data_IF_136504930863
#
_entry.id   IF_136504930863
#
_cell.length_a   1.000
_cell.length_b   1.000
_cell.length_c   1.000
_cell.angle_alpha   90.00
_cell.angle_beta   90.00
_cell.angle_gamma   90.00
#
_symmetry.space_group_name_H-M   'P 1'
#
loop_
_entity.id
_entity.type
_entity.pdbx_description
1 polymer ?
#
# COMPACT_ATOMS: atom_id res chain seq x y z
N UNK A 1 -0.03 -9.32 8.10
CA UNK A 1 -0.48 -10.60 6.54
C UNK A 1 -1.84 -10.81 6.97
N UNK A 2 -2.25 -11.46 7.04
CA UNK A 2 -3.37 -12.15 7.16
C UNK A 2 -4.24 -11.22 6.85
N UNK A 3 -4.52 -10.10 7.75
CA UNK A 3 -5.34 -8.76 7.44
C UNK A 3 -5.33 -8.09 6.30
N UNK A 4 -4.13 -8.02 5.70
CA UNK A 4 -3.87 -7.15 4.33
C UNK A 4 -3.96 -8.25 3.42
N UNK A 5 -4.04 -9.12 2.96
CA UNK A 5 -3.96 -10.39 2.27
C UNK A 5 -5.07 -10.58 2.09
N UNK A 6 -5.93 -10.67 2.81
CA UNK A 6 -7.62 -11.07 2.48
C UNK A 6 -8.58 -9.87 1.73
N UNK A 7 -8.40 -8.81 1.68
CA UNK A 7 -9.18 -7.79 1.09
C UNK A 7 -8.69 -7.69 -0.53
N UNK A 8 -6.80 -8.03 -0.66
CA UNK A 8 -6.20 -8.32 -1.83
C UNK A 8 -6.99 -9.57 -2.38
N UNK A 9 -7.21 -10.48 -1.61
CA UNK A 9 -7.79 -11.27 -2.47
C UNK A 9 -9.20 -11.32 -3.47
N UNK A 10 -10.08 -10.91 -2.32
CA UNK A 10 -11.49 -10.16 -2.56
C UNK A 10 -11.32 -9.78 -3.74
N UNK A 11 -10.76 -8.77 -3.73
CA UNK A 11 -10.58 -7.33 -4.67
C UNK A 11 -9.78 -8.58 -5.82
N UNK A 12 -8.72 -8.77 -6.28
CA UNK A 12 -8.29 -9.70 -7.37
C UNK A 12 -9.25 -10.50 -7.78
N UNK A 13 -10.35 -11.44 -6.71
CA UNK A 13 -11.61 -12.21 -6.93
C UNK A 13 -12.75 -11.50 -7.86
N UNK A 14 -12.71 -9.98 -7.50
CA UNK A 14 -13.88 -9.06 -8.17
C UNK A 14 -13.12 -8.67 -9.23
N UNK A 15 -11.87 -7.69 -9.97
CA UNK A 15 -11.27 -7.59 -10.53
C UNK A 15 -11.07 -8.80 -11.96
N UNK A 16 -10.47 -9.94 -11.60
CA UNK A 16 -9.70 -10.96 -12.57
C UNK A 16 -10.37 -12.56 -12.13
N UNK A 17 -10.74 -12.50 -11.20
CA UNK A 17 -11.67 -14.13 -10.78
C UNK A 17 -10.78 -14.90 -10.37
N UNK A 18 -9.38 -14.41 -10.34
CA UNK A 18 -8.17 -15.21 -9.36
C UNK A 18 -8.33 -14.75 -8.04
N UNK A 19 -7.92 -15.86 -7.18
CA UNK A 19 -8.14 -15.60 -5.74
C UNK A 19 -6.55 -14.97 -5.20
N UNK A 20 -5.70 -15.27 -6.01
CA UNK A 20 -4.16 -15.02 -6.10
C UNK A 20 -4.15 -13.43 -6.43
N UNK A 21 -3.72 -12.24 -5.45
CA UNK A 21 -3.61 -10.95 -6.25
C UNK A 21 -2.04 -10.95 -7.18
N UNK A 22 -1.00 -12.12 -6.76
CA UNK A 22 0.37 -12.06 -7.45
C UNK A 22 -0.41 -12.47 -8.93
N UNK A 23 -0.78 -13.21 -9.09
CA UNK A 23 -1.48 -13.55 -10.34
C UNK A 23 -2.33 -12.63 -10.94
N UNK A 24 -3.41 -12.30 -10.54
CA UNK A 24 -4.43 -11.28 -10.48
C UNK A 24 -3.67 -10.39 -11.28
N UNK A 25 -2.50 -9.64 -11.40
CA UNK A 25 -2.13 -8.42 -11.66
C UNK A 25 -1.59 -8.97 -13.26
N UNK A 26 -1.37 -10.14 -13.19
CA UNK A 26 -0.87 -10.23 -14.94
C UNK A 26 -2.08 -10.98 -15.48
N UNK A 27 -3.17 -11.31 -14.73
CA UNK A 27 -4.11 -11.81 -15.58
C UNK A 27 -5.25 -10.87 -16.23
N UNK A 28 -6.08 -11.48 -16.78
CA UNK A 28 -6.91 -10.56 -18.02
C UNK A 28 -8.24 -10.46 -16.61
N UNK A 29 -8.72 -9.20 -16.61
CA UNK A 29 -9.93 -8.79 -16.01
C UNK A 29 -10.99 -9.98 -16.40
N UNK A 30 -11.82 -9.79 -15.31
CA UNK A 30 -12.77 -10.97 -15.36
C UNK A 30 -14.06 -10.57 -16.28
N UNK A 31 -14.06 -11.15 -17.10
CA UNK A 31 -15.11 -10.55 -18.34
C UNK A 31 -14.76 -10.18 -19.39
N UNK A 32 -13.25 -10.00 -19.43
CA UNK A 32 -12.80 -8.96 -20.91
C UNK A 32 -11.50 -9.94 -20.87
N UNK A 33 -10.81 -9.49 -22.79
CA UNK A 33 -9.42 -10.17 -23.19
C UNK A 33 -8.50 -9.44 -22.53
N UNK A 34 -9.03 -8.08 -21.96
CA UNK A 34 -7.45 -7.47 -21.68
C UNK A 34 -6.96 -7.48 -20.32
N UNK A 35 -5.53 -7.60 -20.10
CA UNK A 35 -5.06 -7.64 -18.92
C UNK A 35 -5.14 -6.04 -18.29
N UNK A 36 -5.13 -6.44 -16.96
CA UNK A 36 -5.24 -5.65 -16.03
C UNK A 36 -4.40 -4.27 -15.36
N UNK A 37 -2.92 -4.93 -16.07
CA UNK A 37 -1.91 -3.75 -16.09
C UNK A 37 -2.13 -3.19 -18.05
N UNK A 38 -2.42 -3.23 -18.64
CA UNK A 38 -2.73 -3.13 -20.28
C UNK A 38 -3.93 -1.55 -19.39
N UNK A 39 -5.19 -2.25 -19.07
CA UNK A 39 -6.08 -1.07 -18.99
C UNK A 39 -5.77 -0.46 -18.18
N UNK A 40 -4.93 -0.31 -16.63
CA UNK A 40 -4.21 0.45 -15.92
C UNK A 40 -3.60 1.44 -16.88
N UNK A 41 -2.38 1.11 -17.48
CA UNK A 41 -2.09 2.11 -18.28
C UNK A 41 -2.74 2.93 -19.23
N UNK A 42 -3.92 1.99 -19.45
CA UNK A 42 -4.70 3.04 -20.84
C UNK A 42 -5.83 4.56 -19.92
N UNK A 43 -5.60 3.96 -19.26
CA UNK A 43 -6.57 4.50 -17.95
C UNK A 43 -6.06 6.02 -17.43
N UNK A 44 -4.35 5.63 -17.10
CA UNK A 44 -3.25 6.33 -16.93
C UNK A 44 -3.07 7.50 -17.39
N UNK A 45 -2.84 6.47 -19.24
CA UNK A 45 -2.44 7.76 -19.95
C UNK A 45 -3.61 8.74 -20.32
N UNK A 46 -4.89 7.99 -20.59
CA UNK A 46 -6.38 8.93 -20.66
C UNK A 46 -6.16 10.23 -19.57
N UNK A 47 -6.18 9.69 -19.11
CA UNK A 47 -5.54 10.94 -17.93
C UNK A 47 -4.62 11.54 -17.47
N UNK A 48 -3.89 11.70 -18.56
CA UNK A 48 -2.53 12.35 -18.98
C UNK A 48 -1.18 12.00 -17.79
N UNK A 49 -1.28 10.70 -17.20
CA UNK A 49 -0.52 10.28 -16.00
C UNK A 49 1.08 9.47 -16.84
N UNK A 50 1.65 9.50 -16.48
CA UNK A 50 2.94 8.50 -17.46
C UNK A 50 2.67 7.14 -17.11
N UNK A 51 2.79 6.05 -18.03
CA UNK A 51 2.57 4.74 -17.94
C UNK A 51 3.18 4.13 -16.53
N UNK A 52 1.85 3.06 -16.34
CA UNK A 52 2.28 2.42 -14.67
C UNK A 52 3.39 1.57 -14.86
N UNK A 53 3.76 0.73 -15.55
CA UNK A 53 4.96 -0.72 -16.08
C UNK A 53 6.00 0.37 -16.46
N UNK A 54 5.97 0.55 -17.08
CA UNK A 54 7.37 0.86 -17.57
C UNK A 54 7.91 2.00 -17.01
N UNK A 55 8.31 2.55 -16.32
CA UNK A 55 8.91 3.56 -15.84
C UNK A 55 10.16 2.85 -14.79
N UNK A 56 11.06 2.59 -15.39
CA UNK A 56 12.77 2.54 -14.73
C UNK A 56 13.28 3.89 -14.59
N UNK A 57 13.08 4.04 -13.20
CA UNK A 57 12.89 5.18 -12.28
C UNK A 57 14.40 5.92 -12.32
N UNK A 58 15.08 6.52 -13.33
CA UNK A 58 16.47 6.85 -13.43
C UNK A 58 17.48 5.45 -14.14
N UNK A 59 18.90 6.11 -13.70
CA UNK A 59 19.74 4.78 -14.26
C UNK A 59 19.84 4.06 -13.32
N UNK A 60 20.53 2.79 -14.53
CA UNK A 60 20.21 1.01 -13.49
C UNK A 60 21.39 1.39 -12.71
N UNK A 61 22.85 1.95 -12.20
CA UNK A 61 23.40 2.53 -11.46
C UNK A 61 22.52 2.95 -9.82
N UNK A 62 21.78 4.00 -10.78
CA UNK A 62 20.71 4.41 -9.47
C UNK A 62 19.81 3.24 -8.62
N UNK A 63 19.15 2.58 -9.56
CA UNK A 63 18.48 1.19 -9.28
C UNK A 63 19.58 -0.18 -8.58
N UNK A 64 20.41 0.17 -8.64
CA UNK A 64 21.66 -0.99 -8.11
C UNK A 64 22.09 -0.12 -6.52
N UNK A 65 22.64 1.22 -6.63
CA UNK A 65 22.31 1.48 -5.62
C UNK A 65 21.51 1.81 -4.08
N UNK A 66 19.93 2.14 -5.18
CA UNK A 66 18.87 2.20 -4.16
C UNK A 66 18.63 0.97 -3.67
N UNK A 67 18.61 -0.17 -4.49
CA UNK A 67 18.11 -2.13 -3.72
C UNK A 67 19.14 -1.90 -2.57
N UNK A 68 20.80 -1.68 -2.86
CA UNK A 68 22.11 -1.73 -2.19
C UNK A 68 21.28 -1.02 -0.64
N UNK A 69 20.79 0.15 -0.63
CA UNK A 69 21.05 0.88 0.44
C UNK A 69 19.65 0.15 1.08
N UNK A 70 18.69 0.23 0.49
CA UNK A 70 17.57 -0.74 1.28
C UNK A 70 17.93 -2.19 1.27
N UNK A 71 18.69 -3.04 1.20
CA UNK A 71 18.75 -4.23 1.93
C UNK A 71 19.68 -4.07 2.75
N UNK A 72 20.60 -3.20 2.69
CA UNK A 72 21.35 -2.68 4.02
C UNK A 72 20.65 -2.36 5.03
N UNK A 73 19.97 -1.17 4.53
CA UNK A 73 19.23 -0.80 5.91
C UNK A 73 18.28 -1.59 6.43
N UNK A 74 17.57 -2.31 6.15
CA UNK A 74 16.60 -3.72 6.30
C UNK A 74 17.38 -4.25 7.33
N UNK A 75 18.62 -5.10 6.88
CA UNK A 75 19.48 -6.08 7.52
C UNK A 75 20.03 -5.00 8.88
N UNK A 76 20.24 -4.03 8.72
CA UNK A 76 20.56 -3.32 10.53
C UNK A 76 19.70 -2.63 11.51
N UNK A 77 18.80 -3.63 10.96
CA UNK A 77 17.73 -2.81 11.97
C UNK A 77 17.75 -3.67 13.47
N UNK A 78 18.23 -2.58 14.51
CA UNK A 78 18.40 -3.91 15.83
C UNK A 78 17.35 -4.35 16.15
N UNK A 79 16.00 -4.14 15.94
CA UNK A 79 15.01 -4.95 16.73
C UNK A 79 14.45 -5.83 16.00
N UNK A 80 15.83 -6.21 15.07
CA UNK A 80 15.30 -7.40 14.05
C UNK A 80 16.33 -8.02 14.49
N UNK A 81 17.72 -7.63 14.73
CA UNK A 81 18.95 -8.24 15.04
C UNK A 81 18.40 -9.18 16.96
N UNK A 82 18.09 -8.48 17.37
CA UNK A 82 17.63 -9.13 19.10
C UNK A 82 16.86 -10.07 19.15
N UNK A 83 15.87 -10.56 18.06
CA UNK A 83 15.27 -11.11 18.21
C UNK A 83 15.86 -12.67 17.93
N UNK A 84 17.20 -12.44 16.82
CA UNK A 84 17.75 -13.62 16.32
C UNK A 84 18.30 -14.18 17.87
N UNK A 85 18.49 -13.71 18.85
CA UNK A 85 19.60 -13.64 20.19
C UNK A 85 18.80 -13.90 20.78
N UNK A 86 17.41 -14.80 21.04
CA UNK A 86 16.51 -14.78 21.74
C UNK A 86 16.26 -16.06 22.14
N UNK A 87 16.98 -17.21 20.30
CA UNK A 87 16.53 -18.35 20.24
C UNK A 87 17.71 -18.86 20.96
N UNK A 88 17.61 -20.17 21.39
CA UNK A 88 18.83 -21.04 22.15
C UNK A 88 20.22 -21.65 20.51
N UNK A 89 18.93 -22.04 19.82
CA UNK A 89 19.54 -22.83 18.95
C UNK A 89 19.26 -22.24 17.61
N UNK A 90 20.80 -22.29 16.66
CA UNK A 90 21.24 -21.80 15.77
C UNK A 90 20.40 -22.18 14.63
N UNK A 91 20.03 -23.32 14.37
CA UNK A 91 19.47 -23.99 13.41
C UNK A 91 18.13 -23.70 13.55
N UNK A 92 16.99 -23.44 14.51
CA UNK A 92 15.83 -23.10 14.69
C UNK A 92 15.75 -21.30 14.17
N UNK A 93 17.01 -20.57 14.55
CA UNK A 93 16.89 -19.12 14.19
C UNK A 93 16.96 -18.88 12.70
N UNK A 94 17.45 -19.81 12.09
CA UNK A 94 17.58 -19.86 10.60
C UNK A 94 16.17 -20.19 9.86
N UNK A 95 15.72 -21.48 11.10
CA UNK A 95 13.99 -22.10 10.03
C UNK A 95 12.78 -20.56 10.31
N UNK A 96 13.17 -20.15 11.52
CA UNK A 96 12.51 -18.73 11.52
C UNK A 96 12.36 -17.76 10.86
N UNK A 97 14.40 -17.37 10.36
CA UNK A 97 14.55 -16.83 9.53
C UNK A 97 13.88 -16.70 7.92
N UNK A 98 13.90 -17.98 7.65
CA UNK A 98 12.74 -18.49 5.94
C UNK A 98 12.05 -17.98 6.07
N UNK A 99 10.96 -18.45 7.41
CA UNK A 99 9.33 -18.60 7.46
C UNK A 99 8.86 -16.63 7.26
N UNK A 100 9.93 -15.83 8.12
CA UNK A 100 9.63 -14.87 8.03
C UNK A 100 9.63 -13.97 6.60
N UNK A 101 10.67 -14.76 5.60
CA UNK A 101 11.60 -13.71 4.30
C UNK A 101 9.89 -14.73 4.05
N UNK A 102 9.38 -15.95 3.43
CA UNK A 102 8.38 -15.92 2.97
C UNK A 102 6.86 -15.17 3.31
N UNK A 103 6.65 -14.99 4.72
CA UNK A 103 6.27 -13.82 4.92
C UNK A 103 5.92 -12.18 4.65
N UNK A 104 7.18 -12.49 4.42
CA UNK A 104 7.71 -10.90 3.72
C UNK A 104 7.19 -10.74 2.20
N UNK A 105 7.46 -11.92 1.62
CA UNK A 105 7.46 -12.22 0.59
C UNK A 105 6.56 -11.94 -0.16
N UNK A 106 5.72 -12.79 0.81
CA UNK A 106 3.98 -12.58 0.57
C UNK A 106 3.40 -10.98 0.28
N UNK A 107 3.84 -10.50 1.57
CA UNK A 107 3.17 -8.95 1.59
C UNK A 107 3.78 -8.42 0.58
N UNK A 108 5.36 -8.49 0.35
CA UNK A 108 5.43 -7.35 -1.00
C UNK A 108 5.39 -7.93 -2.17
N UNK A 109 5.30 -8.98 -2.21
CA UNK A 109 4.59 -8.91 -3.81
C UNK A 109 2.93 -9.14 -3.89
N UNK A 110 2.01 -9.24 -2.70
CA UNK A 110 1.28 -8.41 -2.96
C UNK A 110 0.52 -6.77 -2.67
N UNK A 111 1.31 -6.30 -2.47
CA UNK A 111 1.54 -4.63 -2.25
C UNK A 111 1.38 -3.99 -3.34
N UNK A 112 2.34 -4.60 -4.78
CA UNK A 112 2.16 -3.51 -6.09
C UNK A 112 0.60 -4.25 -6.79
N UNK A 113 -0.05 -5.33 -6.61
CA UNK A 113 -1.39 -5.88 -6.74
C UNK A 113 -2.16 -5.03 -5.96
N UNK A 114 -2.24 -4.83 -5.35
CA UNK A 114 -2.77 -3.66 -4.42
C UNK A 114 -3.43 -2.10 -4.63
N UNK A 115 -2.30 -1.65 -5.00
CA UNK A 115 -1.64 -0.58 -5.18
C UNK A 115 -2.15 -0.01 -6.69
N UNK A 116 -2.04 -1.23 -7.79
CA UNK A 116 -2.46 -1.28 -9.08
C UNK A 116 -4.02 -1.61 -9.26
N UNK A 117 -4.55 -2.23 -8.45
CA UNK A 117 -5.95 -2.73 -8.17
C UNK A 117 -6.87 -1.13 -7.66
N UNK A 118 -6.04 -0.72 -6.47
CA UNK A 118 -7.19 0.18 -6.03
C UNK A 118 -6.81 2.01 -6.55
N UNK A 119 -5.91 2.03 -7.64
CA UNK A 119 -5.85 2.59 -8.83
C UNK A 119 -6.82 2.75 -9.56
N UNK A 120 -7.07 1.55 -10.00
CA UNK A 120 -8.13 1.42 -11.28
C UNK A 120 -9.30 1.84 -10.67
N UNK A 121 -9.58 0.86 -9.29
CA UNK A 121 -11.26 1.45 -8.54
C UNK A 121 -11.43 2.79 -8.39
N UNK A 122 -10.39 3.47 -8.39
CA UNK A 122 -10.48 5.15 -7.89
C UNK A 122 -10.44 5.52 -9.18
N UNK A 123 -10.26 5.78 -10.37
CA UNK A 123 -10.46 5.62 -11.17
C UNK A 123 -12.01 5.76 -11.74
N UNK A 124 -12.23 4.28 -12.10
CA UNK A 124 -13.64 3.82 -12.34
C UNK A 124 -15.08 4.22 -11.80
N UNK A 125 -14.32 4.90 -10.28
CA UNK A 125 -15.26 5.44 -9.76
C UNK A 125 -15.50 7.00 -9.73
N UNK A 126 -14.53 8.07 -9.81
CA UNK A 126 -14.59 9.19 -9.75
C UNK A 126 -14.54 9.39 -11.84
N UNK A 127 -14.24 8.59 -13.03
CA UNK A 127 -14.55 8.41 -14.46
C UNK A 127 -15.00 7.24 -14.90
N UNK A 128 -16.19 6.71 -14.48
CA UNK A 128 -16.87 5.45 -14.88
C UNK A 128 -16.65 5.68 -16.41
N UNK A 129 -17.15 6.46 -17.46
CA UNK A 129 -16.51 6.34 -18.80
C UNK A 129 -16.06 7.55 -18.89
N UNK A 130 -15.25 7.43 -20.10
CA UNK A 130 -14.33 8.95 -21.28
C UNK A 130 -15.30 10.04 -21.23
N UNK A 131 -15.51 10.81 -20.30
CA UNK A 131 -16.44 12.62 -20.37
C UNK A 131 -17.10 12.16 -19.79
N UNK A 132 -17.39 11.11 -18.67
CA UNK A 132 -18.18 11.32 -17.40
C UNK A 132 -17.63 11.29 -16.11
N UNK A 133 -17.72 12.30 -15.88
CA UNK A 133 -16.90 12.68 -14.30
C UNK A 133 -18.45 12.64 -13.17
N UNK A 134 -17.53 12.15 -12.10
CA UNK A 134 -18.94 12.03 -10.91
C UNK A 134 -19.51 13.69 -10.53
N UNK A 135 -20.40 13.18 -10.69
CA UNK A 135 -20.96 14.35 -9.94
C UNK A 135 -21.10 14.42 -8.34
N UNK A 136 -20.06 15.55 -7.47
CA UNK A 136 -20.20 16.31 -6.67
C UNK A 136 -21.42 15.54 -5.31
N UNK A 137 -22.10 15.94 -5.77
CA UNK A 137 -23.80 15.69 -4.92
C UNK A 137 -23.69 14.01 -4.89
N UNK A 138 -23.30 13.30 -6.23
CA UNK A 138 -23.62 11.81 -6.02
C UNK A 138 -22.80 10.93 -5.52
N UNK A 139 -21.76 11.79 -4.60
CA UNK A 139 -20.55 10.90 -4.26
C UNK A 139 -20.69 10.10 -3.54
N UNK A 140 -20.12 9.04 -3.62
CA UNK A 140 -20.28 7.15 -2.47
C UNK A 140 -19.91 7.78 -1.15
N UNK A 141 -20.35 6.88 -0.01
CA UNK A 141 -20.20 7.16 1.11
C UNK A 141 -18.86 6.97 1.71
N UNK A 142 -17.68 6.30 0.87
CA UNK A 142 -15.98 6.32 1.20
C UNK A 142 -15.85 7.39 0.72
N UNK A 143 -15.94 8.40 -0.20
CA UNK A 143 -15.79 9.76 -0.32
C UNK A 143 -16.22 10.74 0.46
N UNK A 144 -17.23 10.53 1.40
CA UNK A 144 -18.00 11.54 2.28
C UNK A 144 -17.59 11.43 3.82
N UNK A 145 -16.62 9.75 3.99
CA UNK A 145 -15.85 9.46 5.05
C UNK A 145 -14.44 10.04 4.90
N UNK A 146 -14.09 10.03 3.92
CA UNK A 146 -12.75 10.33 3.56
C UNK A 146 -12.19 12.02 3.46
N UNK A 147 -13.09 12.46 3.28
CA UNK A 147 -13.28 14.11 2.93
C UNK A 147 -13.26 14.79 4.09
N UNK A 148 -14.07 14.01 5.43
CA UNK A 148 -14.45 14.07 6.68
C UNK A 148 -13.01 14.35 7.18
N UNK A 149 -11.94 14.11 7.09
CA UNK A 149 -10.55 13.45 7.64
C UNK A 149 -9.57 14.03 7.25
N UNK A 150 -9.96 15.04 5.88
CA UNK A 150 -9.18 15.86 5.18
C UNK A 150 -8.16 15.43 4.51
N UNK A 151 -8.23 14.01 4.67
CA UNK A 151 -7.30 13.15 3.69
C UNK A 151 -7.86 13.08 1.97
N UNK A 152 -8.75 13.20 1.93
CA UNK A 152 -9.35 13.40 0.52
C UNK A 152 -10.17 15.15 0.60
N UNK A 153 -9.63 15.68 -0.54
CA UNK A 153 -9.93 17.15 -1.07
C UNK A 153 -10.50 17.15 -2.38
N UNK A 154 -11.45 18.01 -2.39
CA UNK A 154 -12.21 18.16 -3.73
C UNK A 154 -11.97 20.18 -3.40
N UNK A 155 -11.34 20.21 -5.22
CA UNK A 155 -11.59 21.97 -5.38
C UNK A 155 -11.71 22.16 -6.48
N UNK A 156 -13.34 22.72 -6.58
CA UNK A 156 -14.40 23.00 -7.96
C UNK A 156 -13.47 24.35 -8.68
N UNK A 157 -13.00 23.71 -9.24
CA UNK A 157 -12.33 24.83 -10.18
C UNK A 157 -12.96 25.25 -11.44
N UNK A 158 -13.67 24.72 -12.24
CA UNK A 158 -14.35 24.88 -13.23
C UNK A 158 -15.41 25.28 -12.94
N UNK A 159 -16.58 24.84 -11.76
CA UNK A 159 -17.63 25.28 -11.45
C UNK A 159 -18.49 24.61 -11.69
N UNK A 160 -18.29 23.42 -12.32
CA UNK A 160 -19.43 22.74 -12.80
C UNK A 160 -20.06 21.59 -12.56
N UNK A 161 -19.53 21.60 -10.69
CA UNK A 161 -20.22 20.89 -10.01
C UNK A 161 -19.80 18.99 -10.10
N UNK A 162 -19.03 18.80 -11.15
CA UNK A 162 -17.94 16.90 -11.26
C UNK A 162 -17.02 17.07 -10.65
N UNK A 163 -16.60 16.08 -9.89
CA UNK A 163 -14.99 15.52 -9.91
C UNK A 163 -13.83 15.37 -11.02
N UNK A 164 -13.58 16.66 -11.04
CA UNK A 164 -12.46 15.79 -12.57
C UNK A 164 -10.83 15.61 -11.62
N UNK A 165 -10.67 14.60 -12.19
CA UNK A 165 -9.42 13.78 -11.50
C UNK A 165 -7.76 13.66 -12.79
N UNK A 166 -7.28 14.31 -12.91
CA UNK A 166 -6.55 14.76 -14.00
C UNK A 166 -5.33 15.21 -13.82
N UNK A 167 -3.84 14.68 -14.60
CA UNK A 167 -2.44 14.88 -14.16
C UNK A 167 -2.25 16.45 -13.97
N UNK A 168 -2.70 17.47 -14.61
CA UNK A 168 -2.48 18.46 -14.34
C UNK A 168 -3.11 19.29 -13.45
N UNK A 169 -2.28 20.24 -12.54
CA UNK A 169 -2.62 20.41 -11.56
C UNK A 169 -3.34 21.93 -11.48
N UNK A 170 -3.06 22.20 -12.75
CA UNK A 170 -4.78 23.37 -13.31
C UNK A 170 -6.05 22.96 -13.41
N UNK A 171 -6.40 21.74 -14.01
CA UNK A 171 -7.41 21.32 -14.29
C UNK A 171 -7.57 20.05 -12.92
N UNK A 172 -6.64 19.60 -12.24
CA UNK A 172 -6.95 18.58 -11.26
C UNK A 172 -8.08 19.00 -10.27
N UNK A 173 -8.91 18.49 -9.70
CA UNK A 173 -9.76 19.13 -8.69
C UNK A 173 -10.13 17.90 -7.95
N UNK A 174 -9.24 16.60 -7.90
CA UNK A 174 -9.70 16.02 -7.11
C UNK A 174 -8.17 16.05 -6.13
N UNK A 175 -7.91 15.94 -4.89
CA UNK A 175 -6.80 15.86 -4.26
C UNK A 175 -6.76 14.23 -3.29
N UNK A 176 -5.80 13.53 -3.59
CA UNK A 176 -5.99 11.82 -2.61
C UNK A 176 -4.74 11.81 -2.50
N UNK A 177 -4.48 11.57 -1.14
CA UNK A 177 -3.38 11.28 -0.73
C UNK A 177 -2.98 9.89 -0.55
N UNK A 178 -1.83 9.68 -0.87
CA UNK A 178 -1.41 8.42 -1.32
C UNK A 178 -1.77 7.38 -0.26
N UNK A 179 -1.76 7.65 0.92
CA UNK A 179 -1.75 6.84 2.28
C UNK A 179 -3.57 6.41 2.21
N UNK A 180 -4.48 6.94 1.85
CA UNK A 180 -5.30 6.63 2.39
C UNK A 180 -6.11 5.36 0.89
N UNK A 181 -4.64 5.23 -0.04
CA UNK A 181 -5.73 4.55 -1.13
C UNK A 181 -5.55 3.18 -0.55
N UNK A 182 -4.64 2.32 -0.14
CA UNK A 182 -4.39 1.24 1.27
C UNK A 182 -5.77 1.30 1.97
N UNK A 183 -5.97 1.76 2.57
CA UNK A 183 -6.81 1.82 3.63
C UNK A 183 -8.74 1.87 3.05
N UNK A 184 -8.70 2.96 2.10
CA UNK A 184 -9.97 3.40 1.69
C UNK A 184 -9.99 2.14 0.39
N UNK A 185 -9.37 1.23 -0.03
CA UNK A 185 -9.65 0.42 -1.05
C UNK A 185 -10.79 -0.48 -0.83
N UNK A 186 -10.90 -1.26 0.25
CA UNK A 186 -11.71 -2.08 0.56
C UNK A 186 -12.93 -1.46 0.51
N UNK A 187 -13.09 -0.22 1.28
CA UNK A 187 -14.71 1.24 0.53
C UNK A 187 -14.71 1.15 -0.47
N UNK A 188 -13.72 1.22 -1.44
CA UNK A 188 -14.10 1.56 -2.85
C UNK A 188 -14.54 0.47 -3.30
N UNK A 189 -13.57 -0.84 -3.69
CA UNK A 189 -14.07 -2.30 -3.57
C UNK A 189 -15.98 -2.65 -3.14
N UNK A 190 -16.60 -1.97 -2.56
CA UNK A 190 -17.51 -2.34 -1.52
C UNK A 190 -17.51 -3.76 -0.75
N UNK A 191 -17.00 -4.21 -0.21
CA UNK A 191 -16.59 -5.47 0.49
C UNK A 191 -17.31 -4.89 1.77
N UNK A 192 -17.62 -6.01 2.21
CA UNK A 192 -18.09 -6.32 3.34
C UNK A 192 -17.55 -5.77 4.45
N UNK A 193 -18.46 -5.14 5.61
CA UNK A 193 -17.93 -4.23 6.87
C UNK A 193 -17.16 -5.32 7.79
N UNK A 194 -16.88 -6.47 7.70
CA UNK A 194 -16.33 -7.30 8.75
C UNK A 194 -14.41 -7.14 7.93
N UNK A 195 -14.34 -7.09 6.20
CA UNK A 195 -13.15 -6.99 5.87
C UNK A 195 -12.60 -5.68 5.62
N UNK A 196 -13.11 -4.31 5.85
CA UNK A 196 -13.05 -3.23 6.12
C UNK A 196 -12.30 -3.30 7.88
N UNK A 197 -13.26 -4.08 7.99
CA UNK A 197 -12.72 -3.58 9.98
C UNK A 197 -11.63 -4.39 10.51
N UNK A 198 -10.88 -5.32 9.54
CA UNK A 198 -10.21 -6.64 9.55
C UNK A 198 -8.79 -5.54 9.23
N UNK A 199 -9.03 -4.77 7.98
CA UNK A 199 -7.55 -3.99 7.55
C UNK A 199 -7.57 -3.38 8.20
N UNK A 200 -8.56 -2.75 8.83
CA UNK A 200 -7.83 -1.26 9.86
C UNK A 200 -7.41 -2.31 11.41
N UNK A 201 -7.83 -2.85 11.78
CA UNK A 201 -7.31 -3.79 12.80
C UNK A 201 -6.21 -4.15 12.53
N UNK A 202 -5.99 -5.02 11.68
CA UNK A 202 -4.91 -5.31 10.74
C UNK A 202 -3.54 -4.16 10.83
N UNK A 203 -3.85 -3.06 10.09
CA UNK A 203 -3.05 -1.72 10.31
C UNK A 203 -2.75 -1.03 11.33
N UNK A 204 -3.52 -1.03 12.63
CA UNK A 204 -3.32 -0.52 13.84
C UNK A 204 -2.82 -1.68 14.23
N UNK A 205 -2.62 -3.20 14.60
CA UNK A 205 -1.55 -3.97 15.21
C UNK A 205 -0.67 -3.75 14.43
N UNK A 206 -0.12 -3.42 13.46
CA UNK A 206 1.14 -3.37 12.69
C UNK A 206 1.59 -2.14 13.33
N UNK A 207 1.23 -1.19 13.33
CA UNK A 207 1.55 -0.18 13.78
C UNK A 207 1.85 0.00 15.09
N UNK A 208 1.45 -1.14 16.19
CA UNK A 208 1.37 -0.99 17.47
C UNK A 208 2.51 -1.75 17.61
N UNK A 209 2.79 -2.81 16.50
CA UNK A 209 4.03 -3.81 16.86
C UNK A 209 5.25 -3.31 16.60
N UNK A 210 4.99 -2.28 15.72
CA UNK A 210 6.67 -1.52 15.20
C UNK A 210 7.29 -0.49 16.20
N UNK A 211 6.17 0.04 17.13
CA UNK A 211 6.13 1.15 17.73
C UNK A 211 6.69 0.40 18.96
N UNK A 212 5.89 -1.07 19.55
CA UNK A 212 6.73 -1.82 20.36
C UNK A 212 7.80 -2.11 20.52
N UNK A 213 8.18 -2.68 19.47
CA UNK A 213 9.58 -3.18 18.83
C UNK A 213 10.62 -1.97 18.93
N UNK A 214 10.58 -1.06 18.31
CA UNK A 214 11.55 0.36 18.47
C UNK A 214 11.79 0.65 19.87
N UNK A 215 10.50 0.86 21.06
CA UNK A 215 10.25 1.41 22.20
C UNK A 215 11.55 0.67 23.02
N UNK A 216 11.19 -0.69 22.58
CA UNK A 216 11.91 -1.88 23.21
C UNK A 216 13.66 -1.83 22.92
N UNK A 217 13.89 -1.55 21.96
CA UNK A 217 15.18 -1.29 21.21
C UNK A 217 15.90 0.10 21.82
N UNK A 218 15.39 1.57 21.73
CA UNK A 218 15.31 2.73 21.97
C UNK A 218 15.95 2.64 23.83
N UNK A 219 14.80 2.00 24.11
CA UNK A 219 14.85 1.84 26.19
C UNK A 219 16.53 0.95 26.34
N UNK A 220 16.65 -0.03 25.72
CA UNK A 220 17.58 -0.95 26.15
C UNK A 220 18.90 0.03 25.31
N UNK A 221 19.21 0.79 24.69
CA UNK A 221 20.02 1.54 23.64
C UNK A 221 20.04 1.92 24.93
N UNK A 222 19.70 2.89 25.52
CA UNK A 222 19.60 4.09 26.86
C UNK A 222 19.96 3.44 27.91
N UNK A 223 19.09 2.51 27.97
CA UNK A 223 19.99 1.79 29.42
C UNK A 223 20.83 0.79 29.56
N UNK A 224 21.97 -0.30 28.80
CA UNK A 224 23.17 -0.40 28.40
C UNK A 224 23.96 0.55 28.26
N UNK A 225 23.52 1.25 26.90
CA UNK A 225 24.81 1.91 25.69
C UNK A 225 25.19 3.08 26.80
N UNK A 226 24.26 3.91 27.21
CA UNK A 226 24.03 5.16 27.30
C UNK A 226 24.76 5.22 29.06
N UNK A 227 23.47 4.43 29.75
CA UNK A 227 23.61 4.51 31.30
C UNK A 227 24.39 3.60 32.06
N UNK A 228 25.09 2.32 31.59
CA UNK A 228 25.66 1.50 31.83
C UNK A 228 27.16 1.68 31.29
N UNK A 229 27.04 2.27 29.92
CA UNK A 229 28.40 2.29 29.40
C UNK A 229 28.78 3.18 29.38
N UNK A 230 28.13 4.67 29.81
CA UNK A 230 28.73 5.70 29.59
C UNK A 230 28.49 6.33 31.40
N UNK A 231 27.52 6.87 31.93
CA UNK A 231 27.00 7.63 32.70
C UNK A 231 27.39 6.64 33.94
N UNK A 232 26.79 5.40 34.73
CA UNK A 232 27.02 5.28 35.89
C UNK A 232 27.34 3.81 35.19
N UNK A 233 28.81 3.45 34.96
CA UNK A 233 29.00 2.16 34.89
C UNK A 233 29.28 1.02 36.03
N UNK A 234 28.53 1.53 37.26
CA UNK A 234 28.68 0.74 38.28
C UNK A 234 27.41 -0.14 38.54
#
# INVERSE_FOLDING_TARGET
ILAYTIPAIFISLQLTGNPIPQIGLGSTMAGTDVYLLDRLDQVVTELGFSEYTTQVRGDTLNMFVYTMSLMIGTAGLPHVIIRFFTVPKVRDARTSAGWALVFIAILYTTAPAVSAMARLNLMDTVNPAPGQHLAYDERPTWFKNWEKTGLLGFDDKNGDGNINYTSDAATNELKVDNDIMVLANPEIAKLPNWVIALVAAGGLAAALSTAAGLLLAISSAISHDLIKGVINPN
#
